data_IF_936679208885
#
_entry.id   IF_936679208885
#
_cell.length_a   1.000
_cell.length_b   1.000
_cell.length_c   1.000
_cell.angle_alpha   90.00
_cell.angle_beta   90.00
_cell.angle_gamma   90.00
#
_symmetry.space_group_name_H-M   'P 1'
#
loop_
_entity.id
_entity.type
_entity.pdbx_description
1 polymer ?
#
# COMPACT_ATOMS: atom_id res chain seq x y z
N UNK A 1 -27.88 -62.17 -30.34
CA UNK A 1 -27.67 -61.20 -29.40
C UNK A 1 -28.30 -61.74 -28.76
N UNK A 2 -28.77 -61.88 -26.88
CA UNK A 2 -29.39 -61.95 -26.23
C UNK A 2 -30.05 -60.58 -25.34
N UNK A 3 -31.40 -60.51 -25.53
CA UNK A 3 -32.35 -59.61 -25.13
C UNK A 3 -31.27 -58.59 -23.68
N UNK A 4 -30.33 -59.45 -23.12
CA UNK A 4 -29.89 -58.88 -21.72
C UNK A 4 -28.23 -57.94 -22.20
N UNK A 5 -27.95 -58.20 -23.96
CA UNK A 5 -27.14 -57.03 -24.18
C UNK A 5 -27.65 -56.15 -25.06
N UNK A 6 -28.42 -56.19 -25.47
CA UNK A 6 -29.52 -54.98 -25.89
C UNK A 6 -29.83 -54.09 -24.83
N UNK A 7 -30.21 -54.40 -23.41
CA UNK A 7 -30.65 -53.60 -22.44
C UNK A 7 -29.91 -53.04 -21.39
N UNK A 8 -28.27 -53.99 -21.55
CA UNK A 8 -27.30 -53.10 -20.91
C UNK A 8 -26.65 -52.15 -21.96
N UNK A 9 -26.95 -52.12 -23.42
CA UNK A 9 -26.09 -51.33 -24.22
C UNK A 9 -27.29 -49.86 -24.61
N UNK A 10 -28.40 -50.12 -24.34
CA UNK A 10 -29.47 -49.15 -23.88
C UNK A 10 -29.14 -48.16 -22.44
N UNK A 11 -29.01 -49.07 -21.28
CA UNK A 11 -28.26 -48.43 -20.23
C UNK A 11 -27.39 -47.72 -19.95
N UNK A 12 -26.36 -47.71 -20.68
CA UNK A 12 -25.02 -47.12 -20.94
C UNK A 12 -24.97 -45.87 -22.06
N UNK A 13 -26.23 -45.95 -23.09
CA UNK A 13 -26.72 -44.84 -23.39
C UNK A 13 -27.08 -43.86 -22.83
N UNK A 14 -27.94 -44.04 -22.04
CA UNK A 14 -28.73 -43.09 -20.80
C UNK A 14 -27.60 -42.99 -19.82
N UNK A 15 -26.82 -43.33 -19.51
CA UNK A 15 -26.08 -42.94 -18.48
C UNK A 15 -24.89 -42.13 -19.18
N UNK A 16 -24.16 -42.39 -20.28
CA UNK A 16 -24.12 -41.28 -21.04
C UNK A 16 -24.47 -39.60 -21.45
N UNK A 17 -26.04 -40.48 -21.83
CA UNK A 17 -26.74 -38.89 -22.15
C UNK A 17 -26.70 -37.85 -20.60
N UNK A 18 -27.35 -39.06 -19.71
CA UNK A 18 -27.24 -38.18 -18.48
C UNK A 18 -25.63 -37.37 -18.19
N UNK A 19 -24.30 -37.98 -18.27
CA UNK A 19 -23.52 -37.43 -18.03
C UNK A 19 -23.07 -36.04 -18.84
N UNK A 20 -23.74 -36.32 -20.09
CA UNK A 20 -23.22 -35.19 -20.87
C UNK A 20 -24.48 -33.80 -20.67
N UNK A 21 -25.31 -33.85 -19.84
CA UNK A 21 -26.09 -33.03 -19.60
C UNK A 21 -25.69 -32.67 -18.24
N UNK A 22 -24.98 -32.94 -17.69
CA UNK A 22 -24.29 -32.63 -16.63
C UNK A 22 -22.86 -32.29 -16.84
N UNK A 23 -22.25 -32.14 -17.65
CA UNK A 23 -21.40 -31.67 -18.00
C UNK A 23 -21.37 -30.22 -18.78
N UNK A 24 -22.21 -30.44 -19.70
CA UNK A 24 -23.10 -29.24 -20.80
C UNK A 24 -23.68 -28.28 -19.57
N UNK A 25 -24.29 -28.12 -18.80
CA UNK A 25 -24.67 -27.29 -17.84
C UNK A 25 -23.73 -26.62 -16.68
N UNK A 26 -22.11 -26.23 -16.95
CA UNK A 26 -21.53 -25.69 -16.25
C UNK A 26 -22.87 -23.93 -15.93
N UNK A 27 -22.84 -23.63 -15.24
CA UNK A 27 -23.29 -21.68 -14.88
C UNK A 27 -22.35 -21.28 -15.63
N UNK A 28 -22.62 -20.75 -16.18
CA UNK A 28 -21.45 -19.66 -16.65
C UNK A 28 -21.44 -18.77 -15.69
N UNK A 29 -20.45 -19.01 -14.54
CA UNK A 29 -19.72 -17.91 -13.66
C UNK A 29 -19.47 -16.91 -14.39
N UNK A 30 -20.82 -15.33 -14.51
CA UNK A 30 -20.28 -14.34 -14.96
C UNK A 30 -18.98 -14.23 -14.16
N UNK A 31 -18.05 -13.87 -15.27
CA UNK A 31 -16.91 -13.94 -14.69
C UNK A 31 -16.88 -12.45 -14.34
N UNK A 32 -16.09 -12.57 -12.62
CA UNK A 32 -16.09 -11.30 -12.80
C UNK A 32 -15.10 -10.08 -13.25
N UNK A 33 -15.40 -8.80 -13.79
CA UNK A 33 -14.92 -8.36 -14.30
C UNK A 33 -13.34 -8.19 -14.13
N UNK A 34 -12.61 -7.94 -15.23
CA UNK A 34 -11.06 -7.99 -14.67
C UNK A 34 -10.87 -7.07 -13.76
N UNK A 35 -9.73 -5.86 -13.25
CA UNK A 35 -9.53 -5.17 -12.50
C UNK A 35 -9.16 -4.16 -14.05
N UNK A 36 -8.99 -4.22 -15.09
CA UNK A 36 -8.98 -3.39 -16.07
C UNK A 36 -10.62 -2.66 -16.94
N UNK A 37 -11.33 -3.84 -16.70
CA UNK A 37 -12.72 -3.71 -17.38
C UNK A 37 -13.08 -2.93 -15.80
N UNK A 38 -13.03 -3.10 -14.56
CA UNK A 38 -13.72 -2.51 -13.46
C UNK A 38 -13.08 -1.16 -13.54
N UNK A 39 -11.96 -1.30 -14.08
CA UNK A 39 -10.95 0.37 -13.89
C UNK A 39 -11.85 1.44 -15.26
N UNK A 40 -12.22 1.15 -16.23
CA UNK A 40 -12.67 1.47 -17.03
C UNK A 40 -14.14 1.57 -16.86
N UNK A 41 -14.96 0.88 -16.55
CA UNK A 41 -16.25 1.09 -15.72
C UNK A 41 -16.60 2.01 -14.89
N UNK A 42 -15.41 2.57 -13.93
CA UNK A 42 -15.19 3.35 -13.03
C UNK A 42 -14.63 4.55 -13.56
N UNK A 43 -14.33 4.78 -15.04
CA UNK A 43 -13.36 5.94 -15.28
C UNK A 43 -15.10 6.66 -16.46
N UNK A 44 -15.98 5.26 -16.60
CA UNK A 44 -17.20 5.99 -17.94
C UNK A 44 -17.80 6.65 -16.62
N UNK A 45 -18.16 6.29 -15.29
CA UNK A 45 -18.89 6.96 -14.59
C UNK A 45 -18.30 8.44 -14.23
N UNK A 46 -17.20 8.26 -14.17
CA UNK A 46 -16.45 9.75 -13.50
C UNK A 46 -16.55 10.56 -14.83
N UNK A 47 -16.35 10.32 -16.10
CA UNK A 47 -16.58 11.05 -17.23
C UNK A 47 -18.65 11.60 -17.36
N UNK A 48 -18.83 10.78 -16.88
CA UNK A 48 -20.58 10.63 -16.83
C UNK A 48 -20.67 11.81 -15.70
N UNK A 49 -19.82 12.58 -14.63
CA UNK A 49 -20.03 13.39 -13.94
C UNK A 49 -20.59 12.35 -12.45
N UNK A 50 -20.78 11.20 -12.68
CA UNK A 50 -21.39 10.37 -11.49
C UNK A 50 -20.06 9.45 -10.30
N UNK A 51 -19.65 11.58 -9.71
CA UNK A 51 -18.74 11.08 -9.15
C UNK A 51 -18.37 10.17 -7.74
N UNK A 52 -19.72 9.92 -6.95
CA UNK A 52 -19.32 9.25 -5.88
C UNK A 52 -19.66 7.73 -6.30
N UNK A 53 -20.35 7.37 -7.62
CA UNK A 53 -20.23 6.05 -8.33
C UNK A 53 -19.03 5.37 -8.23
N UNK A 54 -18.06 6.74 -9.10
CA UNK A 54 -17.03 6.14 -9.10
C UNK A 54 -15.84 5.72 -8.11
N UNK A 55 -16.22 7.24 -7.22
CA UNK A 55 -15.17 6.54 -6.22
C UNK A 55 -15.22 5.57 -5.51
N UNK A 56 -16.57 4.95 -5.24
CA UNK A 56 -16.77 3.34 -5.19
C UNK A 56 -16.15 2.40 -5.57
N UNK A 57 -16.15 2.77 -6.90
CA UNK A 57 -15.43 1.95 -7.96
C UNK A 57 -14.28 1.34 -8.13
N UNK A 58 -14.10 2.70 -7.89
CA UNK A 58 -12.02 2.84 -7.22
C UNK A 58 -12.07 2.04 -5.86
N UNK A 59 -12.53 2.26 -5.05
CA UNK A 59 -12.30 2.12 -3.70
C UNK A 59 -12.28 0.69 -3.51
N UNK A 60 -13.48 -0.10 -4.27
CA UNK A 60 -13.58 -1.75 -4.51
C UNK A 60 -12.33 -2.52 -5.02
N UNK A 61 -11.73 -1.61 -5.92
CA UNK A 61 -10.41 -1.83 -6.50
C UNK A 61 -9.34 -1.87 -5.44
N UNK A 62 -9.28 -0.82 -4.88
CA UNK A 62 -8.69 -0.49 -3.62
C UNK A 62 -8.33 -1.82 -2.48
N UNK A 63 -9.69 -1.78 -2.43
CA UNK A 63 -10.10 -2.68 -0.96
C UNK A 63 -9.79 -4.70 -2.11
N UNK A 64 -9.25 -4.76 -3.02
CA UNK A 64 -9.23 -5.57 -3.98
C UNK A 64 -7.58 -5.99 -3.64
N UNK A 65 -7.23 -4.93 -3.51
CA UNK A 65 -5.37 -4.69 -2.84
C UNK A 65 -5.04 -4.12 -4.13
N UNK A 66 -5.56 -3.75 -5.29
CA UNK A 66 -5.05 -2.98 -6.26
C UNK A 66 -4.26 -1.72 -5.77
N UNK A 67 -3.12 -1.37 -5.83
CA UNK A 67 -2.53 -0.31 -5.87
C UNK A 67 -1.40 0.01 -7.00
N UNK A 68 -1.82 1.28 -7.68
CA UNK A 68 -1.38 1.75 -9.26
C UNK A 68 -1.54 3.17 -8.77
N UNK A 69 -0.85 4.07 -9.63
CA UNK A 69 -0.97 5.39 -9.07
C UNK A 69 -2.31 6.00 -10.11
N UNK A 70 -2.41 5.52 -11.27
CA UNK A 70 -3.76 6.00 -11.71
C UNK A 70 -5.21 5.75 -11.16
N UNK A 71 -5.39 4.49 -10.03
CA UNK A 71 -6.23 4.11 -9.86
C UNK A 71 -6.34 5.14 -8.27
N UNK A 72 -5.19 5.84 -7.78
CA UNK A 72 -5.06 6.85 -6.41
C UNK A 72 -5.54 7.95 -7.26
N UNK A 73 -4.74 8.37 -8.13
CA UNK A 73 -5.05 9.89 -8.65
C UNK A 73 -6.33 9.75 -9.34
N UNK A 74 -7.07 8.98 -9.89
CA UNK A 74 -8.20 8.95 -10.03
C UNK A 74 -9.45 9.07 -9.79
N UNK A 75 -9.09 8.23 -8.11
CA UNK A 75 -9.97 8.06 -7.26
C UNK A 75 -10.07 9.66 -6.48
N UNK A 76 -8.68 10.47 -6.39
CA UNK A 76 -8.53 12.07 -5.41
C UNK A 76 -9.45 12.96 -6.23
N UNK A 77 -9.18 12.49 -7.37
CA UNK A 77 -10.19 13.27 -8.69
C UNK A 77 -11.49 13.13 -8.42
N UNK A 78 -12.15 12.10 -7.79
CA UNK A 78 -13.71 11.91 -7.87
C UNK A 78 -13.96 12.30 -6.46
N UNK A 79 -12.81 12.15 -5.79
CA UNK A 79 -13.19 12.94 -4.51
C UNK A 79 -12.76 14.67 -4.72
N UNK A 80 -12.29 15.10 -5.20
CA UNK A 80 -12.25 16.38 -5.50
C UNK A 80 -13.77 16.95 -5.96
N UNK A 81 -13.48 16.26 -6.83
CA UNK A 81 -15.14 16.96 -7.59
C UNK A 81 -16.57 16.33 -6.82
N UNK A 82 -16.10 15.73 -5.73
CA UNK A 82 -17.39 15.82 -4.17
C UNK A 82 -17.23 16.99 -3.14
N UNK A 83 -15.43 17.91 -3.59
CA UNK A 83 -15.73 18.90 -2.71
C UNK A 83 -15.08 18.05 -1.43
N UNK A 84 -14.96 16.80 -0.99
CA UNK A 84 -13.86 16.07 -0.33
C UNK A 84 -12.63 16.02 -0.38
N UNK A 85 -11.95 17.43 0.00
CA UNK A 85 -10.58 17.87 0.11
C UNK A 85 -9.88 16.86 0.54
N UNK A 86 -10.05 16.21 2.25
CA UNK A 86 -8.96 15.29 2.57
C UNK A 86 -9.08 14.14 1.67
N UNK A 87 -10.13 13.68 1.63
CA UNK A 87 -9.72 12.59 0.82
C UNK A 87 -8.97 12.55 -0.41
N UNK A 88 -9.48 14.18 -1.54
CA UNK A 88 -8.53 13.71 -2.32
C UNK A 88 -7.36 13.79 -2.29
N UNK A 89 -6.69 14.79 -0.85
CA UNK A 89 -5.40 15.14 -0.64
C UNK A 89 -4.82 13.40 -0.16
N UNK A 90 -5.40 12.99 0.30
CA UNK A 90 -4.67 11.64 1.06
C UNK A 90 -4.70 10.56 -0.70
N UNK A 91 -5.62 10.60 -1.19
CA UNK A 91 -5.43 9.80 -2.68
C UNK A 91 -4.59 10.20 -3.53
N UNK A 92 -4.06 11.64 -3.66
CA UNK A 92 -3.23 12.21 -4.59
C UNK A 92 -1.92 12.11 -3.70
N UNK A 93 -1.39 11.83 -2.75
CA UNK A 93 -0.39 11.44 -1.46
C UNK A 93 0.31 10.13 -1.63
N UNK A 94 -1.11 9.28 -1.97
CA UNK A 94 -1.05 7.79 -2.52
C UNK A 94 -0.28 8.03 -3.76
N UNK A 95 -1.17 8.38 -4.86
CA UNK A 95 -0.78 8.34 -5.99
C UNK A 95 1.17 8.87 -6.27
N UNK A 96 1.23 9.95 -5.71
CA UNK A 96 2.60 10.45 -5.86
C UNK A 96 3.50 9.46 -5.15
N UNK A 97 3.24 9.11 -4.27
CA UNK A 97 4.00 7.95 -3.60
C UNK A 97 4.84 7.13 -4.43
N UNK A 98 3.98 6.22 -5.04
CA UNK A 98 3.83 5.48 -6.87
C UNK A 98 4.64 5.99 -7.77
N UNK A 99 4.17 7.39 -8.03
CA UNK A 99 4.48 8.11 -9.38
C UNK A 99 5.38 9.08 -8.66
N UNK A 100 6.17 9.51 -8.23
CA UNK A 100 7.24 10.98 -7.77
C UNK A 100 6.81 12.20 -8.69
N UNK A 101 7.50 11.50 -9.86
CA UNK A 101 7.51 12.53 -10.97
C UNK A 101 6.83 12.95 -11.77
N UNK A 102 5.39 12.58 -11.74
CA UNK A 102 3.98 13.01 -12.39
C UNK A 102 4.16 14.11 -11.89
N UNK A 103 3.64 15.23 -12.85
CA UNK A 103 3.14 16.43 -13.09
C UNK A 103 2.26 16.40 -12.75
N UNK A 104 1.66 15.58 -13.05
CA UNK A 104 -0.42 16.00 -13.02
C UNK A 104 -0.50 15.85 -11.65
N UNK A 105 0.09 14.63 -11.07
CA UNK A 105 -0.65 14.40 -9.78
C UNK A 105 0.70 15.52 -8.82
N UNK A 106 1.34 15.95 -8.81
CA UNK A 106 1.95 17.25 -8.02
C UNK A 106 0.76 18.35 -8.35
N UNK A 107 0.56 18.60 -9.61
CA UNK A 107 -0.35 19.89 -9.81
C UNK A 107 -1.70 20.01 -9.41
N UNK A 108 -2.04 18.62 -9.24
CA UNK A 108 -3.55 18.38 -8.40
C UNK A 108 -3.18 18.17 -6.89
N UNK A 109 -2.46 17.90 -6.54
CA UNK A 109 -1.99 17.30 -4.78
C UNK A 109 -1.69 19.11 -4.30
N UNK A 110 -1.21 19.95 -5.09
CA UNK A 110 -0.45 21.41 -4.36
C UNK A 110 -1.73 22.20 -4.79
N UNK A 111 -2.81 22.17 -6.08
CA UNK A 111 -3.93 22.78 -5.98
C UNK A 111 -4.82 22.72 -5.00
N UNK A 112 -5.32 21.33 -4.98
CA UNK A 112 -5.83 20.82 -3.87
C UNK A 112 -5.62 21.36 -2.47
N UNK A 113 -4.49 21.18 -1.99
CA UNK A 113 -3.46 21.91 -0.77
C UNK A 113 -3.76 23.35 -0.99
N UNK A 114 -3.80 23.74 -1.75
CA UNK A 114 -3.70 25.58 -1.62
C UNK A 114 -5.39 25.86 -1.34
N UNK A 115 -6.38 24.88 -1.60
CA UNK A 115 -7.50 25.24 -1.19
C UNK A 115 -7.77 24.95 0.40
N UNK A 116 -7.50 24.19 1.33
CA UNK A 116 -7.52 23.79 2.65
C UNK A 116 -6.49 24.82 3.07
N UNK A 117 -5.76 25.54 2.53
CA UNK A 117 -4.76 26.05 3.48
C UNK A 117 -5.57 27.36 4.54
N UNK A 118 -6.21 27.69 3.35
CA UNK A 118 -7.11 29.21 3.89
C UNK A 118 -7.80 29.04 5.27
N UNK A 119 -8.17 27.82 5.50
CA UNK A 119 -9.60 27.22 6.73
C UNK A 119 -8.69 26.77 7.97
N UNK A 120 -7.01 26.18 7.53
CA UNK A 120 -6.31 26.46 8.66
C UNK A 120 -5.30 27.07 9.21
N UNK A 121 -5.46 27.82 10.13
CA UNK A 121 -4.49 28.34 11.08
C UNK A 121 -3.73 27.70 11.42
N UNK A 122 -2.29 27.44 10.95
CA UNK A 122 -0.71 26.84 11.39
C UNK A 122 -0.95 26.53 12.68
N UNK A 123 -1.67 24.95 12.85
CA UNK A 123 -1.77 24.35 14.55
C UNK A 123 -0.69 24.85 15.05
N UNK A 124 -0.99 25.44 16.34
CA UNK A 124 0.54 25.77 17.47
C UNK A 124 1.38 24.63 17.49
N UNK A 125 0.68 23.37 17.02
CA UNK A 125 1.37 21.86 16.78
C UNK A 125 2.84 21.86 15.92
N UNK A 126 2.32 22.27 14.72
CA UNK A 126 3.45 22.17 13.35
C UNK A 126 4.68 23.04 13.67
N UNK A 127 4.11 24.53 14.78
CA UNK A 127 5.05 25.79 15.15
C UNK A 127 6.20 25.10 16.36
N UNK A 128 5.38 24.04 17.11
CA UNK A 128 6.19 23.73 18.23
C UNK A 128 7.13 22.39 17.81
N UNK A 129 6.72 21.86 16.64
CA UNK A 129 7.29 20.51 16.46
C UNK A 129 8.41 21.05 15.63
N UNK A 130 8.42 22.12 15.00
CA UNK A 130 9.52 22.64 13.99
C UNK A 130 10.63 23.71 14.79
N UNK A 131 10.00 24.30 15.84
CA UNK A 131 10.67 25.23 16.72
C UNK A 131 11.34 23.67 17.64
N UNK A 132 10.95 22.81 18.25
CA UNK A 132 11.42 22.20 19.05
C UNK A 132 12.94 21.17 18.02
N UNK A 133 12.33 21.05 16.69
CA UNK A 133 13.53 19.98 15.36
C UNK A 133 14.83 21.18 15.56
N UNK A 134 14.23 22.61 15.50
CA UNK A 134 15.33 24.19 15.41
C UNK A 134 16.25 23.78 16.76
N UNK A 135 15.13 23.42 17.77
CA UNK A 135 16.14 24.14 19.22
C UNK A 135 17.03 22.65 19.37
N UNK A 136 16.51 21.67 18.55
CA UNK A 136 18.22 20.32 18.43
C UNK A 136 19.01 20.86 17.62
N UNK A 137 20.76 20.72 18.39
CA UNK A 137 21.61 21.19 17.79
C UNK A 137 22.55 20.09 16.66
N UNK A 138 20.91 19.23 16.17
CA UNK A 138 21.39 18.53 15.18
C UNK A 138 20.85 18.81 13.62
N UNK A 139 22.19 20.20 12.83
CA UNK A 139 22.14 20.97 11.61
C UNK A 139 22.15 19.57 11.02
N UNK A 140 22.37 18.25 10.79
CA UNK A 140 22.62 17.69 9.65
C UNK A 140 22.22 15.74 10.47
N UNK A 141 21.76 14.78 9.44
CA UNK A 141 22.13 13.43 9.82
C UNK A 141 23.57 13.03 9.57
N UNK A 142 24.39 13.69 9.20
CA UNK A 142 25.91 13.32 9.33
C UNK A 142 26.40 13.37 10.77
N UNK A 143 25.85 15.16 11.51
CA UNK A 143 26.82 14.98 12.89
C UNK A 143 25.79 14.04 13.89
N UNK A 144 24.56 14.02 13.41
CA UNK A 144 23.64 12.82 14.77
C UNK A 144 24.65 11.76 14.57
N UNK A 145 24.39 10.91 12.93
CA UNK A 145 25.52 10.05 12.74
C UNK A 145 27.12 10.24 13.70
N UNK A 146 27.84 11.08 13.66
CA UNK A 146 28.88 11.39 14.02
C UNK A 146 28.78 11.29 15.31
N UNK A 147 28.14 11.98 16.02
CA UNK A 147 27.83 11.56 17.44
C UNK A 147 27.29 10.30 18.11
N UNK A 148 26.53 9.67 17.48
CA UNK A 148 25.98 8.00 17.98
C UNK A 148 27.17 7.24 17.78
N UNK A 149 28.21 7.57 16.84
CA UNK A 149 29.42 7.08 16.50
C UNK A 149 30.29 7.29 18.02
N UNK A 150 30.40 8.26 18.31
CA UNK A 150 31.63 8.43 18.96
C UNK A 150 30.71 8.10 20.66
N UNK A 151 29.60 8.44 20.85
CA UNK A 151 28.96 7.50 22.07
C UNK A 151 28.73 6.05 22.40
N UNK A 152 28.92 5.68 20.83
CA UNK A 152 29.03 3.79 20.79
C UNK A 152 30.50 3.32 21.23
N UNK A 153 31.24 4.43 20.77
CA UNK A 153 32.95 3.68 20.90
C UNK A 153 33.35 4.00 22.84
N UNK A 154 32.82 5.69 23.09
CA UNK A 154 32.96 5.56 24.29
C UNK A 154 32.38 4.92 25.42
N UNK A 155 31.39 4.28 24.99
CA UNK A 155 30.79 2.84 25.48
C UNK A 155 31.24 1.73 25.25
N UNK A 156 31.56 1.46 24.03
CA UNK A 156 32.74 0.15 23.92
C UNK A 156 34.00 0.02 24.75
N UNK A 157 34.53 0.99 24.59
CA UNK A 157 36.07 1.43 25.34
C UNK A 157 35.48 1.55 27.15
N UNK A 158 34.66 1.98 27.57
CA UNK A 158 34.16 1.81 29.16
C UNK A 158 33.66 0.13 29.83
N UNK A 159 33.05 -0.07 28.72
CA UNK A 159 33.16 -2.07 28.71
C UNK A 159 34.71 -2.57 28.61
N UNK A 160 35.02 -2.25 27.73
CA UNK A 160 36.33 -3.09 27.48
C UNK A 160 37.57 -2.99 28.56
N UNK A 161 37.65 -1.27 28.93
CA UNK A 161 38.23 -1.19 30.45
C UNK A 161 37.77 -1.62 31.57
N UNK A 162 36.31 -2.16 31.66
CA UNK A 162 35.70 -2.57 33.25
C UNK A 162 35.85 -3.72 33.03
N UNK A 163 36.31 -4.54 31.35
CA UNK A 163 36.85 -6.40 31.69
C UNK A 163 38.03 -6.25 31.83
N UNK A 164 38.99 -5.43 31.17
CA UNK A 164 40.07 -6.14 31.65
C UNK A 164 40.53 -5.74 33.31
N UNK A 165 39.68 -5.00 33.79
CA UNK A 165 40.06 -4.75 35.41
C UNK A 165 39.27 -5.36 36.00
N UNK A 166 38.14 -6.11 35.56
CA UNK A 166 37.56 -7.61 36.08
C UNK A 166 38.72 -9.01 36.02
N UNK A 167 39.42 -9.43 35.27
CA UNK A 167 40.28 -10.02 34.56
C UNK A 167 41.10 -10.03 35.70
N UNK A 168 41.40 -11.29 36.48
CA UNK A 168 42.43 -11.70 37.71
C UNK A 168 43.61 -11.68 36.77
N UNK A 169 44.74 -10.91 37.66
CA UNK A 169 46.48 -10.52 37.17
C UNK A 169 46.76 -12.29 36.84
N UNK A 170 47.00 -13.11 35.43
CA UNK A 170 47.25 -14.44 35.34
C UNK A 170 48.92 -14.45 35.72
N UNK A 171 49.22 -14.82 36.96
CA UNK A 171 50.16 -14.69 37.47
C UNK A 171 51.46 -15.72 36.84
N UNK A 172 51.99 -15.14 35.77
CA UNK A 172 53.03 -16.24 35.35
C UNK A 172 53.90 -17.18 36.24
N UNK A 173 53.73 -18.68 36.18
CA UNK A 173 54.44 -19.21 37.15
C UNK A 173 55.92 -19.43 36.51
N UNK A 174 56.75 -18.90 37.80
CA UNK A 174 58.38 -18.56 37.28
C UNK A 174 58.78 -20.24 36.84
N UNK A 175 59.22 -20.10 35.64
CA UNK A 175 60.10 -20.91 35.69
C UNK A 175 60.91 -21.42 36.19
N UNK A 176 61.22 -22.61 37.35
CA UNK A 176 62.75 -22.55 37.65
C UNK A 176 63.30 -23.82 37.58
#
# INVERSE_FOLDING_TARGET
MGVRAVKLFALTIVLLGIGWAFYGAQPAFAQSPSPADAMASANDLYNSERYQEAARSYERLVGLGHEDEDLFYNLGNAYYKQDDLGRAILNYLKAQRLAPRDGDIQANLSFVQSQTVDELEPAEFGNSLTSFANAMPFESTNTTAGLMLVAWIAFAGSIAWWVIKAMPSIKHPSLI
#
